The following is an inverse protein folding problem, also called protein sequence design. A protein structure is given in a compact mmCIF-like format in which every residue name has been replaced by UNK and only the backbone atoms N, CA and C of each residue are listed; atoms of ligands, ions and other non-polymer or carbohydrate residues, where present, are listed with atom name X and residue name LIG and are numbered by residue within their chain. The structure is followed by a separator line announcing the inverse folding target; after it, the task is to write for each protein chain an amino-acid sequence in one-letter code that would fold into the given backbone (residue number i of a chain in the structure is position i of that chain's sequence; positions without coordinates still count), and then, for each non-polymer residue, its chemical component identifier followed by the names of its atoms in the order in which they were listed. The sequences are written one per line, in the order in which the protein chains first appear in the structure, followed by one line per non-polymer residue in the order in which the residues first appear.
data_IF_337236989824
#
_entry.id   IF_337236989824
#
_cell.length_a   1.000
_cell.length_b   1.000
_cell.length_c   1.000
_cell.angle_alpha   90.00
_cell.angle_beta   90.00
_cell.angle_gamma   90.00
#
_symmetry.space_group_name_H-M   'P 1'
#
loop_
_entity.id
_entity.type
_entity.pdbx_description
1 polymer ?
#
# COMPACT_ATOMS: atom_id res chain seq x y z
N UNK A 1 -1.20 11.60 9.05
CA UNK A 1 -1.83 10.47 8.03
C UNK A 1 -1.46 9.15 7.96
N UNK A 2 -2.34 8.20 7.95
CA UNK A 2 -2.45 6.71 7.43
C UNK A 2 -2.91 6.66 6.45
N UNK A 3 -1.87 5.74 6.04
CA UNK A 3 -1.98 4.52 4.43
C UNK A 3 -2.16 3.08 4.69
N UNK A 4 -3.36 2.94 4.00
CA UNK A 4 -3.78 1.18 3.88
C UNK A 4 -3.90 0.76 2.87
N UNK A 5 -2.99 -0.18 2.54
CA UNK A 5 -3.36 -1.53 1.06
C UNK A 5 -4.62 -1.98 1.63
N UNK A 6 -5.53 -2.04 0.93
CA UNK A 6 -6.68 -2.68 1.10
C UNK A 6 -6.22 -4.09 -0.25
N UNK A 7 -6.68 -5.32 -0.36
CA UNK A 7 -6.91 -6.31 -1.07
C UNK A 7 -8.68 -7.14 -1.14
N UNK A 8 -8.79 -6.94 -2.17
CA UNK A 8 -10.80 -7.11 -2.56
C UNK A 8 -10.63 -8.57 -3.38
N UNK A 9 -11.00 -9.58 -3.06
CA UNK A 9 -11.77 -10.67 -4.41
C UNK A 9 -12.54 -10.04 -5.43
N UNK A 10 -12.29 -10.43 -6.52
CA UNK A 10 -13.28 -10.12 -7.57
C UNK A 10 -14.45 -9.68 -7.74
N UNK A 11 -15.36 -10.62 -6.53
CA UNK A 11 -16.69 -10.49 -6.09
C UNK A 11 -16.79 -8.74 -4.86
N UNK A 12 -15.63 -7.91 -4.75
CA UNK A 12 -16.07 -6.66 -3.84
C UNK A 12 -15.38 -7.49 -2.07
N UNK A 13 -15.52 -8.38 -2.33
CA UNK A 13 -15.29 -9.07 -0.72
C UNK A 13 -13.41 -8.44 -0.45
N UNK A 14 -13.51 -8.01 1.46
CA UNK A 14 -12.49 -7.41 1.53
C UNK A 14 -11.60 -8.27 2.31
N UNK A 15 -10.60 -8.96 1.95
CA UNK A 15 -9.99 -10.32 2.31
C UNK A 15 -8.24 -9.80 2.93
N UNK A 16 -8.07 -8.08 3.35
CA UNK A 16 -7.17 -7.73 3.83
C UNK A 16 -7.39 -6.04 4.02
N UNK A 17 -6.45 -5.59 5.10
CA UNK A 17 -6.77 -4.30 5.49
C UNK A 17 -5.17 -4.39 6.19
N UNK A 18 -3.92 -3.70 5.41
CA UNK A 18 -2.49 -3.56 6.56
C UNK A 18 -2.47 -2.02 6.62
N UNK A 19 -2.42 -1.30 7.75
CA UNK A 19 -1.59 -0.17 7.70
C UNK A 19 -0.34 -0.07 7.25
N UNK A 20 0.12 0.25 6.58
CA UNK A 20 1.43 0.10 5.91
C UNK A 20 2.21 1.44 6.40
N UNK A 21 1.46 2.69 6.43
CA UNK A 21 2.22 3.82 6.90
C UNK A 21 1.50 4.74 7.77
N UNK A 22 1.94 4.91 8.89
CA UNK A 22 1.37 6.10 9.84
C UNK A 22 2.54 7.20 10.18
N UNK A 23 1.77 8.62 10.04
CA UNK A 23 3.02 9.89 10.54
C UNK A 23 2.19 10.67 10.21
N UNK A 24 2.68 12.15 10.95
CA UNK A 24 2.15 12.75 11.14
C UNK A 24 1.72 13.95 9.52
N UNK A 25 0.42 14.33 9.20
CA UNK A 25 0.32 14.84 8.11
C UNK A 25 0.79 16.44 8.00
N UNK A 26 1.84 16.48 6.80
CA UNK A 26 2.57 17.70 6.62
C UNK A 26 2.01 18.00 5.44
N UNK A 27 2.28 19.02 4.92
CA UNK A 27 1.99 19.67 3.14
C UNK A 27 2.54 18.62 2.42
N UNK A 28 3.53 17.83 2.36
CA UNK A 28 4.62 16.96 1.19
C UNK A 28 4.22 15.75 1.67
N UNK A 29 4.04 14.81 2.95
CA UNK A 29 3.64 14.03 3.39
C UNK A 29 2.99 13.06 2.39
N UNK A 30 1.83 13.56 1.87
CA UNK A 30 1.28 12.83 0.93
C UNK A 30 1.68 12.75 -0.15
N UNK A 31 2.63 13.63 -0.86
CA UNK A 31 3.19 13.43 -1.98
C UNK A 31 4.30 12.47 -2.31
N UNK A 32 5.18 12.30 -1.10
CA UNK A 32 5.92 11.62 -1.01
C UNK A 32 5.83 10.20 -1.25
N UNK A 33 4.32 10.05 -0.58
CA UNK A 33 4.27 8.14 -1.24
C UNK A 33 3.34 8.15 -2.12
N UNK A 34 2.93 9.35 -3.38
CA UNK A 34 2.42 9.01 -4.12
C UNK A 34 3.52 8.07 -5.19
N UNK A 35 2.58 7.01 -6.04
CA UNK A 35 3.57 6.44 -7.36
C UNK A 35 2.50 5.27 -7.58
N UNK A 36 3.04 3.81 -7.73
CA UNK A 36 2.32 2.81 -8.67
C UNK A 36 2.03 1.95 -7.04
N UNK A 37 1.01 1.09 -7.63
CA UNK A 37 0.10 0.03 -6.62
C UNK A 37 0.66 -1.17 -7.60
N UNK A 38 1.71 -1.96 -7.01
CA UNK A 38 2.22 -2.91 -8.20
C UNK A 38 1.91 -4.80 -6.98
N UNK A 39 1.22 -5.55 -7.87
CA UNK A 39 1.81 -7.04 -7.11
C UNK A 39 3.38 -7.49 -7.46
N UNK A 40 4.06 -7.69 -6.33
CA UNK A 40 5.18 -8.39 -6.41
C UNK A 40 5.56 -9.78 -6.19
N UNK A 41 4.10 -10.40 -6.04
CA UNK A 41 4.26 -11.80 -6.11
C UNK A 41 2.57 -12.23 -5.90
N UNK A 42 1.98 -13.43 -6.26
CA UNK A 42 0.73 -13.89 -6.34
C UNK A 42 -0.41 -13.21 -4.68
N UNK A 43 0.64 -13.22 -3.44
CA UNK A 43 0.28 -13.20 -2.36
C UNK A 43 0.76 -11.80 -1.76
N UNK A 44 1.68 -10.89 -2.58
CA UNK A 44 2.25 -9.63 -1.38
C UNK A 44 1.87 -8.42 -3.10
N UNK A 45 1.05 -7.52 -2.81
CA UNK A 45 0.96 -5.70 -3.21
C UNK A 45 1.91 -4.95 -2.69
N UNK A 46 2.73 -4.03 -3.44
CA UNK A 46 3.29 -3.21 -2.80
C UNK A 46 2.83 -1.72 -3.53
N UNK A 47 2.94 -0.73 -2.34
CA UNK A 47 2.83 0.60 -2.61
C UNK A 47 4.62 1.14 -3.05
N UNK A 48 4.60 1.46 -4.46
CA UNK A 48 6.04 2.22 -4.80
C UNK A 48 6.04 3.61 -5.03
N UNK A 49 6.64 4.71 -4.41
CA UNK A 49 6.66 5.73 -4.56
C UNK A 49 7.48 5.77 -5.84
N UNK A 50 7.09 7.20 -6.45
CA UNK A 50 7.57 7.53 -7.99
C UNK A 50 8.49 7.66 -7.96
N UNK A 51 9.81 7.27 -7.36
CA UNK A 51 10.87 7.85 -6.89
C UNK A 51 11.76 6.31 -7.17
N UNK A 52 10.82 5.24 -6.86
CA UNK A 52 10.88 3.54 -6.55
C UNK A 52 12.21 3.47 -5.14
N UNK A 53 11.98 4.99 -4.46
CA UNK A 53 13.11 4.41 -3.61
C UNK A 53 12.17 4.10 -1.86
N UNK A 54 10.98 4.20 -1.67
CA UNK A 54 10.47 3.70 -0.52
C UNK A 54 9.17 2.52 -1.45
N UNK A 55 9.35 1.42 -0.24
CA UNK A 55 8.77 0.12 -0.98
C UNK A 55 7.76 -0.29 0.30
N UNK A 56 6.54 -0.09 0.70
CA UNK A 56 5.87 -0.06 0.95
C UNK A 56 4.67 -1.83 1.46
N UNK A 57 4.31 -2.90 1.45
CA UNK A 57 3.66 -4.02 1.13
C UNK A 57 2.56 -4.49 2.17
N UNK A 58 1.83 -5.46 1.48
CA UNK A 58 0.69 -6.34 2.16
C UNK A 58 1.07 -7.33 1.46
N UNK A 59 0.86 -8.31 2.88
CA UNK A 59 0.86 -9.91 2.40
C UNK A 59 -0.61 -10.75 2.63
N UNK A 60 -0.96 -11.32 1.93
CA UNK A 60 -2.25 -12.98 2.18
C UNK A 60 -1.14 -13.72 2.93
N UNK A 61 -1.84 -13.76 4.70
CA UNK A 61 -1.38 -15.22 4.73
C UNK A 61 -1.87 -16.26 4.26
N UNK A 62 -1.49 -17.23 4.42
CA UNK A 62 -1.82 -18.67 3.81
C UNK A 62 -1.99 -19.93 4.75
#
# INVERSE_FOLDING_TARGET
MDIFLCIFQRDGTQVLLEKVISEQPDVFAYAKHLGELTWVSDFEVALINETGAEKYSAKLEH
#
